data_IF_685785922724
#
_entry.id   IF_685785922724
#
_cell.length_a   1.000
_cell.length_b   1.000
_cell.length_c   1.000
_cell.angle_alpha   90.00
_cell.angle_beta   90.00
_cell.angle_gamma   90.00
#
_symmetry.space_group_name_H-M   'P 1'
#
loop_
_entity.id
_entity.type
_entity.pdbx_description
1 polymer ?
#
# COMPACT_ATOMS: atom_id res chain seq x y z
N UNK A 1 -56.55 -7.26 -23.24
CA UNK A 1 -55.92 -6.62 -22.22
C UNK A 1 -54.38 -6.82 -21.85
N UNK A 2 -53.99 -5.96 -22.18
CA UNK A 2 -51.94 -6.09 -22.25
C UNK A 2 -51.81 -5.49 -21.07
N UNK A 3 -51.34 -6.57 -19.78
CA UNK A 3 -50.73 -5.80 -18.99
C UNK A 3 -49.35 -5.67 -19.23
N UNK A 4 -48.99 -4.25 -18.86
CA UNK A 4 -47.27 -3.81 -18.94
C UNK A 4 -47.26 -4.05 -17.98
N UNK A 5 -45.67 -5.32 -17.38
CA UNK A 5 -44.87 -5.74 -16.66
C UNK A 5 -44.01 -4.11 -16.77
N UNK A 6 -44.31 -3.00 -15.66
CA UNK A 6 -43.23 -2.07 -15.45
C UNK A 6 -42.03 -3.14 -14.43
N UNK A 7 -40.60 -3.04 -14.74
CA UNK A 7 -40.25 -3.44 -14.11
C UNK A 7 -39.44 -2.76 -13.06
N UNK A 8 -39.74 -3.16 -11.56
CA UNK A 8 -39.74 -2.33 -10.59
C UNK A 8 -37.74 -2.01 -10.19
N UNK A 9 -38.05 -0.90 -10.60
CA UNK A 9 -36.37 -0.14 -10.52
C UNK A 9 -36.09 -0.98 -8.35
N UNK A 10 -35.25 -1.59 -8.59
CA UNK A 10 -35.23 -2.07 -7.10
C UNK A 10 -34.20 -0.56 -6.48
N UNK A 11 -34.60 0.21 -5.75
CA UNK A 11 -33.63 1.35 -5.10
C UNK A 11 -32.57 0.82 -4.53
N UNK A 12 -31.73 0.86 -5.08
CA UNK A 12 -30.07 0.49 -4.47
C UNK A 12 -30.37 1.12 -2.93
N UNK A 13 -30.27 0.19 -1.65
CA UNK A 13 -30.42 0.15 -0.43
C UNK A 13 -29.04 1.22 -0.06
N UNK A 14 -29.04 2.33 0.45
CA UNK A 14 -27.83 2.89 0.97
C UNK A 14 -26.86 1.65 2.18
N UNK A 15 -25.80 1.73 1.90
CA UNK A 15 -24.49 1.27 2.50
C UNK A 15 -24.53 1.65 3.66
N UNK A 16 -24.80 1.59 4.88
CA UNK A 16 -23.76 2.58 5.89
C UNK A 16 -22.52 1.87 6.36
N UNK A 17 -21.64 2.71 6.84
CA UNK A 17 -20.35 1.97 6.90
C UNK A 17 -19.74 2.73 7.71
N UNK A 18 -18.97 2.31 8.70
CA UNK A 18 -18.07 2.98 9.74
C UNK A 18 -16.78 3.21 9.49
N UNK A 19 -16.49 4.47 9.11
CA UNK A 19 -14.66 5.01 8.65
C UNK A 19 -13.98 4.69 9.93
N UNK A 20 -12.55 4.72 8.89
CA UNK A 20 -11.42 4.69 9.85
C UNK A 20 -11.35 5.62 11.45
N UNK A 21 -12.37 7.18 11.01
CA UNK A 21 -12.65 8.06 11.84
C UNK A 21 -13.71 7.32 13.06
N UNK A 22 -14.61 6.55 13.38
CA UNK A 22 -14.99 6.67 13.79
C UNK A 22 -16.93 6.98 13.49
N UNK A 23 -16.64 7.66 12.12
CA UNK A 23 -18.61 8.37 11.71
C UNK A 23 -18.57 6.86 10.64
N UNK A 24 -20.36 7.43 10.96
CA UNK A 24 -21.02 6.09 9.83
C UNK A 24 -21.33 7.38 8.37
N UNK A 25 -20.88 6.45 7.89
CA UNK A 25 -21.26 7.22 6.05
C UNK A 25 -21.99 6.03 5.70
N UNK A 26 -23.07 7.32 4.81
CA UNK A 26 -23.95 6.65 4.33
C UNK A 26 -23.47 6.68 2.82
N UNK A 27 -23.22 5.53 2.12
CA UNK A 27 -22.90 5.35 0.71
C UNK A 27 -24.13 5.03 -0.15
N UNK A 28 -24.80 5.82 -0.82
CA UNK A 28 -26.53 5.61 -1.89
C UNK A 28 -25.68 5.14 -3.17
N UNK A 29 -25.00 6.02 -3.87
CA UNK A 29 -24.51 5.20 -5.06
C UNK A 29 -22.87 4.96 -4.87
N UNK A 30 -22.43 3.47 -5.53
CA UNK A 30 -21.00 3.48 -5.56
C UNK A 30 -20.40 3.32 -6.97
N UNK A 31 -21.23 3.58 -7.87
CA UNK A 31 -20.82 3.55 -9.17
C UNK A 31 -19.94 4.37 -10.35
N UNK A 32 -19.21 5.88 -9.15
CA UNK A 32 -18.76 6.82 -9.93
C UNK A 32 -17.50 6.97 -8.66
N UNK A 33 -16.45 5.96 -8.46
CA UNK A 33 -15.68 6.10 -7.38
C UNK A 33 -14.24 6.35 -7.55
N UNK A 34 -14.11 7.89 -6.51
CA UNK A 34 -12.85 8.57 -6.45
C UNK A 34 -11.92 7.65 -5.62
N UNK A 35 -10.50 6.77 -5.86
CA UNK A 35 -9.52 5.78 -5.09
C UNK A 35 -8.63 6.88 -4.83
N UNK A 36 -8.23 6.98 -3.66
CA UNK A 36 -7.51 7.82 -2.84
C UNK A 36 -6.83 7.18 -2.00
N UNK A 37 -5.09 6.01 -2.35
CA UNK A 37 -4.44 5.69 -1.91
C UNK A 37 -4.11 4.29 -2.76
N UNK A 38 -2.97 3.72 -2.63
CA UNK A 38 -2.38 2.54 -4.02
C UNK A 38 -3.51 1.18 -3.56
N UNK A 39 -3.45 1.32 -2.51
CA UNK A 39 -3.93 0.17 -1.79
C UNK A 39 -5.42 0.03 -2.12
N UNK A 40 -6.37 1.21 -1.48
CA UNK A 40 -7.26 1.29 -2.00
C UNK A 40 -8.00 0.59 -3.36
N UNK A 41 -6.78 1.46 -4.12
CA UNK A 41 -7.11 1.35 -5.84
C UNK A 41 -6.84 -0.46 -6.49
N UNK A 42 -5.60 -0.95 -5.37
CA UNK A 42 -5.56 -2.18 -5.66
C UNK A 42 -6.60 -3.15 -5.52
N UNK A 43 -7.12 -3.09 -4.27
CA UNK A 43 -8.21 -3.69 -3.41
C UNK A 43 -9.88 -3.60 -4.26
N UNK A 44 -10.32 -2.55 -4.80
CA UNK A 44 -10.97 -2.30 -5.90
C UNK A 44 -11.00 -3.22 -7.28
N UNK A 45 -9.95 -2.99 -7.85
CA UNK A 45 -9.37 -3.94 -9.03
C UNK A 45 -9.61 -5.54 -8.41
N UNK A 46 -8.83 -5.59 -7.72
CA UNK A 46 -9.06 -7.27 -7.10
C UNK A 46 -10.73 -7.68 -6.61
N UNK A 47 -11.46 -6.96 -6.08
CA UNK A 47 -12.77 -7.13 -6.58
C UNK A 47 -13.37 -7.38 -7.60
N UNK A 48 -12.80 -6.97 -8.40
CA UNK A 48 -13.42 -6.70 -10.16
C UNK A 48 -14.43 -5.69 -10.26
N UNK A 49 -14.14 -4.53 -9.25
CA UNK A 49 -14.89 -3.14 -9.52
C UNK A 49 -13.67 -1.70 -10.44
N UNK A 50 -13.04 -2.41 -10.89
CA UNK A 50 -12.02 -1.52 -12.06
C UNK A 50 -13.10 -0.60 -12.82
N UNK A 51 -14.16 -0.89 -12.99
CA UNK A 51 -14.94 -0.08 -14.41
C UNK A 51 -15.82 0.80 -13.63
N UNK A 52 -15.90 0.65 -11.81
CA UNK A 52 -16.18 1.83 -11.01
C UNK A 52 -15.38 3.03 -10.96
N UNK A 53 -14.12 2.74 -11.07
CA UNK A 53 -13.41 3.55 -10.42
C UNK A 53 -13.05 4.58 -11.52
N UNK A 54 -13.25 5.75 -11.70
CA UNK A 54 -13.19 7.03 -12.69
C UNK A 54 -12.04 7.98 -12.25
N UNK A 55 -11.14 8.13 -11.28
CA UNK A 55 -10.13 8.89 -11.31
C UNK A 55 -9.46 8.14 -9.89
N UNK A 56 -8.09 8.10 -9.68
CA UNK A 56 -7.39 7.56 -9.14
C UNK A 56 -6.00 8.58 -8.39
N UNK A 57 -5.32 9.01 -7.23
CA UNK A 57 -4.25 9.66 -6.90
C UNK A 57 -2.92 9.01 -7.29
N UNK A 58 -1.98 9.83 -7.27
CA UNK A 58 -0.66 10.07 -7.85
C UNK A 58 0.06 8.44 -7.31
N UNK A 59 -0.60 7.41 -6.05
CA UNK A 59 0.33 6.20 -5.03
C UNK A 59 -0.56 5.72 -6.41
N UNK A 60 -1.68 5.12 -6.97
CA UNK A 60 -2.37 4.34 -7.37
C UNK A 60 -1.53 3.27 -8.72
N UNK A 61 -0.75 2.99 -8.96
CA UNK A 61 0.03 2.46 -9.65
C UNK A 61 -0.11 1.35 -10.10
N UNK A 62 -0.67 0.32 -9.44
CA UNK A 62 -1.09 -1.26 -10.27
C UNK A 62 -2.87 -0.96 -9.46
N UNK A 63 -3.37 -2.14 -10.60
CA UNK A 63 -2.40 -2.48 -11.52
C UNK A 63 -2.71 -1.63 -12.93
N UNK A 64 -2.05 -2.17 -14.13
CA UNK A 64 -1.45 -1.15 -14.93
C UNK A 64 -2.69 -0.61 -15.84
N UNK A 65 -4.06 -0.76 -15.44
CA UNK A 65 -5.68 -0.55 -16.08
C UNK A 65 -5.36 0.93 -14.86
N UNK A 66 -5.12 1.48 -13.69
CA UNK A 66 -5.37 2.27 -12.84
C UNK A 66 -4.57 3.71 -13.38
N UNK A 67 -3.81 3.24 -13.89
CA UNK A 67 -2.69 4.08 -14.20
C UNK A 67 -3.20 4.97 -15.72
N UNK A 68 -4.31 4.44 -16.29
CA UNK A 68 -4.95 5.18 -17.67
C UNK A 68 -5.38 6.11 -17.33
N UNK A 69 -6.25 5.70 -15.56
CA UNK A 69 -7.59 7.03 -15.12
C UNK A 69 -6.80 8.11 -14.73
N UNK A 70 -7.85 9.36 -14.79
CA UNK A 70 -7.47 10.78 -14.18
C UNK A 70 -6.87 10.47 -13.27
N UNK A 71 -6.44 11.63 -12.95
CA UNK A 71 -5.07 11.62 -12.03
C UNK A 71 -5.48 12.84 -11.26
N UNK A 72 -5.98 12.74 -9.96
CA UNK A 72 -6.62 13.62 -8.96
C UNK A 72 -5.46 14.68 -7.98
N UNK A 73 -4.05 13.70 -8.36
CA UNK A 73 -3.02 14.44 -7.15
C UNK A 73 -2.55 13.53 -6.27
N UNK A 74 -1.42 14.02 -5.73
CA UNK A 74 -0.65 13.05 -4.45
C UNK A 74 -1.87 12.97 -2.81
N UNK A 75 -2.07 11.82 -2.70
CA UNK A 75 -3.03 11.49 -1.97
C UNK A 75 -2.64 12.17 -0.78
N UNK A 76 -1.20 12.90 -0.09
CA UNK A 76 -1.53 13.72 1.20
C UNK A 76 -1.45 15.03 0.89
N UNK A 77 -1.58 15.83 -0.45
CA UNK A 77 -1.49 16.91 -0.90
C UNK A 77 -2.67 17.48 -1.41
N UNK A 78 -3.82 16.72 -1.62
CA UNK A 78 -5.05 17.01 -2.82
C UNK A 78 -5.87 18.17 -2.70
N UNK A 79 -6.22 18.84 -3.94
CA UNK A 79 -7.10 19.82 -3.99
C UNK A 79 -8.31 19.46 -4.23
N UNK A 80 -9.49 19.97 -3.32
CA UNK A 80 -11.05 19.37 -3.51
C UNK A 80 -10.90 19.71 -4.78
N UNK A 81 -10.81 20.89 -5.83
CA UNK A 81 -11.44 21.06 -6.76
C UNK A 81 -10.97 19.64 -7.94
N UNK A 82 -9.85 19.46 -7.39
CA UNK A 82 -9.36 18.28 -8.69
C UNK A 82 -10.40 16.45 -8.05
N UNK A 83 -10.52 16.69 -6.96
CA UNK A 83 -11.61 15.29 -6.59
C UNK A 83 -12.71 16.14 -6.95
N UNK A 84 -13.20 17.04 -7.05
CA UNK A 84 -14.77 16.82 -7.21
C UNK A 84 -14.82 17.15 -8.73
N UNK A 85 -14.14 17.85 -9.63
CA UNK A 85 -14.25 17.99 -11.04
C UNK A 85 -14.47 16.65 -11.37
N UNK A 86 -14.24 15.32 -11.20
CA UNK A 86 -14.36 14.41 -11.98
C UNK A 86 -15.86 13.48 -11.99
N UNK A 87 -16.78 14.09 -10.81
CA UNK A 87 -18.17 14.00 -10.45
C UNK A 87 -18.36 12.84 -9.98
N UNK A 88 -17.51 12.45 -8.49
CA UNK A 88 -17.84 11.13 -8.04
C UNK A 88 -19.23 10.98 -7.02
N UNK A 89 -19.54 9.87 -7.14
CA UNK A 89 -20.59 9.79 -6.54
C UNK A 89 -20.07 9.07 -4.81
N UNK A 90 -18.84 8.44 -4.93
CA UNK A 90 -18.30 8.40 -3.62
C UNK A 90 -16.66 8.49 -3.69
N UNK A 91 -15.79 9.10 -2.48
CA UNK A 91 -14.38 8.91 -2.03
C UNK A 91 -14.37 8.35 -1.05
N UNK A 92 -13.12 7.40 -1.70
CA UNK A 92 -12.59 6.24 -1.19
C UNK A 92 -11.02 6.80 -0.65
N UNK A 93 -10.99 7.37 0.60
CA UNK A 93 -9.41 7.71 0.78
C UNK A 93 -8.85 6.92 1.70
N UNK A 94 -7.46 6.50 1.76
CA UNK A 94 -6.96 5.90 3.07
C UNK A 94 -6.66 6.81 3.65
N UNK A 95 -6.52 6.33 5.05
CA UNK A 95 -5.82 6.70 6.04
C UNK A 95 -4.72 7.68 6.07
N UNK A 96 -4.30 8.97 6.74
CA UNK A 96 -3.39 9.99 6.46
C UNK A 96 -3.70 10.18 4.82
N UNK A 97 -4.38 10.37 3.94
CA UNK A 97 -4.81 11.02 3.20
C UNK A 97 -5.04 13.12 3.08
N UNK A 98 -4.83 13.72 2.35
CA UNK A 98 -4.92 15.16 3.16
C UNK A 98 -4.48 16.06 2.12
N UNK A 99 -4.74 17.18 2.67
CA UNK A 99 -4.60 17.91 4.13
C UNK A 99 -6.31 17.84 4.66
N UNK A 100 -6.05 17.88 5.78
CA UNK A 100 -7.46 17.92 6.89
C UNK A 100 -8.62 19.02 6.24
N UNK A 101 -7.79 19.75 6.19
CA UNK A 101 -8.91 21.23 5.14
C UNK A 101 -9.68 20.76 4.04
N UNK A 102 -8.64 19.84 3.34
CA UNK A 102 -9.54 19.10 1.79
C UNK A 102 -10.33 18.65 1.79
N UNK A 103 -10.22 17.64 3.19
CA UNK A 103 -11.04 16.46 3.45
C UNK A 103 -12.41 17.07 4.00
N UNK A 104 -11.98 18.23 4.86
CA UNK A 104 -13.34 18.63 5.42
C UNK A 104 -13.96 19.30 4.19
N UNK A 105 -13.67 19.74 3.48
CA UNK A 105 -13.95 20.70 2.06
C UNK A 105 -14.78 19.73 1.10
N UNK A 106 -14.14 18.16 0.97
CA UNK A 106 -14.66 17.21 0.26
C UNK A 106 -16.46 16.42 1.15
N UNK A 107 -15.93 16.49 2.42
CA UNK A 107 -17.14 16.13 3.24
C UNK A 107 -18.39 17.23 3.07
N UNK A 108 -17.98 18.63 3.08
CA UNK A 108 -19.01 19.33 2.78
C UNK A 108 -19.37 19.45 1.78
N UNK A 109 -18.96 18.82 0.67
CA UNK A 109 -19.50 19.08 -1.12
C UNK A 109 -20.61 17.73 -1.11
N UNK A 110 -21.25 17.06 -0.45
CA UNK A 110 -22.54 16.50 -0.48
C UNK A 110 -21.64 15.07 -0.87
N UNK A 111 -20.95 14.83 -1.17
CA UNK A 111 -20.35 13.59 -1.62
C UNK A 111 -19.61 12.90 0.03
N UNK A 112 -20.35 11.68 -0.21
CA UNK A 112 -19.75 10.59 0.63
C UNK A 112 -17.85 10.52 0.90
N UNK A 113 -17.38 10.86 1.67
CA UNK A 113 -15.64 10.34 1.91
C UNK A 113 -15.89 9.34 2.89
N UNK A 114 -15.41 8.46 2.39
CA UNK A 114 -14.91 6.98 3.35
C UNK A 114 -13.20 6.80 3.88
N UNK A 115 -13.00 7.26 4.64
CA UNK A 115 -11.65 7.28 5.30
C UNK A 115 -11.30 5.64 5.44
N UNK A 116 -10.44 5.18 4.84
CA UNK A 116 -9.80 3.66 4.81
C UNK A 116 -9.29 3.14 5.27
N UNK A 117 -9.47 2.42 6.65
CA UNK A 117 -8.34 2.26 7.67
C UNK A 117 -7.04 1.73 6.62
N UNK A 118 -5.71 1.91 7.70
CA UNK A 118 -3.88 1.94 6.97
C UNK A 118 -2.99 1.21 7.71
N UNK A 119 -3.74 0.19 8.83
CA UNK A 119 -2.89 -0.40 9.60
C UNK A 119 -1.45 -0.95 8.42
N UNK A 120 -0.36 -1.22 8.76
CA UNK A 120 0.67 -2.22 8.14
C UNK A 120 1.15 -3.36 8.64
N UNK A 121 0.08 -4.27 8.76
CA UNK A 121 0.27 -5.51 9.09
C UNK A 121 -0.52 -6.37 8.68
N UNK A 122 -0.47 -7.73 8.83
CA UNK A 122 -1.75 -9.02 8.17
C UNK A 122 -2.62 -8.85 8.34
N UNK A 123 -3.61 -8.70 9.74
CA UNK A 123 -5.11 -8.07 10.14
C UNK A 123 -5.12 -6.90 9.48
N UNK A 124 -4.36 -5.91 9.38
CA UNK A 124 -4.83 -4.55 8.97
C UNK A 124 -4.67 -4.29 7.52
N UNK A 125 -4.25 -5.25 6.29
CA UNK A 125 -4.30 -5.51 5.70
C UNK A 125 -6.09 -5.78 4.94
N UNK A 126 -6.34 -7.34 6.23
CA UNK A 126 -7.42 -7.43 6.14
C UNK A 126 -8.40 -6.74 6.44
N UNK A 127 -8.07 -6.33 7.43
CA UNK A 127 -9.90 -5.08 7.87
C UNK A 127 -9.69 -4.17 6.12
N UNK A 128 -8.62 -3.46 5.90
CA UNK A 128 -8.78 -2.62 4.90
C UNK A 128 -9.07 -2.85 3.79
N UNK A 129 -9.43 -4.60 3.37
CA UNK A 129 -10.37 -5.39 2.21
C UNK A 129 -12.23 -5.43 2.65
N UNK A 130 -12.02 -5.41 3.70
CA UNK A 130 -13.19 -5.69 4.09
C UNK A 130 -14.00 -4.40 4.05
N UNK A 131 -12.92 -3.30 4.89
CA UNK A 131 -13.77 -1.71 4.79
C UNK A 131 -13.64 -1.19 3.37
N UNK A 132 -13.17 -1.66 2.38
CA UNK A 132 -13.50 -0.90 1.12
C UNK A 132 -14.58 -1.83 0.49
N UNK A 133 -14.41 -3.00 0.68
CA UNK A 133 -16.00 -3.87 0.32
C UNK A 133 -16.84 -3.61 0.84
N UNK A 134 -17.22 -3.38 2.21
CA UNK A 134 -18.28 -2.72 2.74
C UNK A 134 -18.45 -1.27 2.46
N UNK A 135 -18.04 -0.23 2.21
CA UNK A 135 -18.23 1.06 1.55
C UNK A 135 -18.54 0.93 -0.04
N UNK A 136 -18.52 -0.32 -0.57
CA UNK A 136 -19.13 -0.31 -1.81
C UNK A 136 -20.24 -1.54 -2.73
N UNK A 137 -20.37 -1.57 -1.29
CA UNK A 137 -22.07 -2.89 -1.14
C UNK A 137 -21.40 -4.20 -2.03
N UNK A 138 -20.02 -4.49 -1.62
CA UNK A 138 -19.73 -6.16 -2.06
C UNK A 138 -18.66 -6.62 -0.63
N UNK A 139 -20.24 -6.35 0.77
CA UNK A 139 -18.96 -7.19 1.70
C UNK A 139 -18.77 -8.83 1.45
N UNK A 140 -19.39 -9.91 0.25
CA UNK A 140 -19.02 -11.10 0.34
C UNK A 140 -17.43 -10.96 -0.62
N UNK A 141 -17.61 -9.79 -0.92
CA UNK A 141 -16.40 -10.09 -2.56
C UNK A 141 -14.87 -10.01 -1.57
N UNK A 142 -15.25 -8.85 -0.75
CA UNK A 142 -14.30 -8.85 0.38
C UNK A 142 -14.16 -9.66 1.06
N UNK A 143 -14.70 -10.68 2.09
CA UNK A 143 -14.52 -11.52 2.59
C UNK A 143 -13.45 -12.84 1.93
N UNK A 144 -14.00 -13.06 0.49
CA UNK A 144 -13.64 -14.46 -0.29
C UNK A 144 -11.94 -13.75 -0.22
N UNK A 145 -11.78 -12.23 -0.63
CA UNK A 145 -10.68 -11.77 -0.82
C UNK A 145 -9.63 -11.77 0.35
N UNK A 146 -10.58 -11.27 1.21
CA UNK A 146 -9.35 -11.18 2.55
C UNK A 146 -9.30 -12.27 3.28
N UNK A 147 -10.32 -13.60 3.20
CA UNK A 147 -9.79 -14.88 3.26
C UNK A 147 -8.78 -15.38 2.74
N UNK A 148 -8.57 -15.26 1.85
CA UNK A 148 -7.28 -15.44 0.47
C UNK A 148 -5.59 -15.00 1.03
N UNK A 149 -6.05 -14.15 0.95
CA UNK A 149 -5.12 -13.14 1.64
C UNK A 149 -4.18 -13.35 3.12
N UNK A 150 -5.28 -13.52 3.91
CA UNK A 150 -4.91 -14.11 4.97
C UNK A 150 -4.35 -15.34 5.01
N UNK A 151 -4.89 -16.54 4.35
CA UNK A 151 -3.93 -17.38 3.89
C UNK A 151 -2.82 -17.51 2.96
N UNK A 152 -2.43 -16.44 2.52
CA UNK A 152 -1.28 -16.05 1.97
C UNK A 152 0.21 -15.65 3.20
N UNK A 153 -0.65 -14.75 3.88
CA UNK A 153 -0.09 -14.27 5.53
C UNK A 153 0.32 -15.72 6.25
N UNK A 154 -0.60 -16.08 6.43
CA UNK A 154 -0.23 -17.72 7.62
C UNK A 154 0.40 -18.21 6.56
N UNK A 155 0.68 -18.64 5.55
CA UNK A 155 1.58 -19.94 5.02
C UNK A 155 3.12 -18.60 4.92
N UNK A 156 3.33 -17.58 4.70
CA UNK A 156 4.49 -16.86 4.93
C UNK A 156 5.41 -16.54 6.28
N UNK A 157 3.61 -16.29 6.91
CA UNK A 157 4.10 -16.29 8.50
C UNK A 157 5.17 -17.75 8.91
N UNK A 158 4.08 -19.04 8.67
CA UNK A 158 4.90 -20.19 8.36
C UNK A 158 6.35 -20.58 8.43
N UNK A 159 6.73 -20.25 7.06
CA UNK A 159 8.04 -19.85 6.34
C UNK A 159 8.67 -19.05 7.01
N UNK A 160 8.65 -17.93 7.49
CA UNK A 160 9.42 -17.01 7.89
C UNK A 160 9.82 -17.63 9.58
N UNK A 161 9.00 -18.17 9.94
CA UNK A 161 9.08 -18.70 11.68
C UNK A 161 10.64 -20.04 11.26
N UNK A 162 10.05 -20.45 10.11
CA UNK A 162 12.24 -21.72 10.35
C UNK A 162 12.80 -21.08 9.64
N UNK A 163 13.22 -19.83 9.44
CA UNK A 163 14.47 -18.90 9.13
C UNK A 163 14.88 -19.15 10.16
N UNK A 164 16.60 -19.42 10.24
CA UNK A 164 17.36 -19.86 11.12
C UNK A 164 18.41 -18.31 11.42
N UNK A 165 17.96 -17.53 10.68
CA UNK A 165 19.16 -16.23 10.49
C UNK A 165 18.12 -15.24 10.35
N UNK A 166 18.46 -13.75 10.71
CA UNK A 166 17.31 -12.65 10.26
C UNK A 166 18.43 -11.44 10.15
N UNK A 167 18.55 -11.15 8.30
CA UNK A 167 19.56 -10.24 8.41
C UNK A 167 19.30 -9.15 8.60
N UNK A 168 20.23 -8.21 8.58
CA UNK A 168 20.21 -6.71 9.03
C UNK A 168 19.69 -5.69 8.04
N UNK A 169 18.55 -4.91 7.98
CA UNK A 169 18.76 -4.43 6.45
C UNK A 169 18.04 -3.03 7.00
N UNK A 170 18.80 -2.01 6.16
CA UNK A 170 18.07 -0.82 5.81
C UNK A 170 17.59 -0.26 4.68
N UNK A 171 16.34 0.13 5.16
CA UNK A 171 15.48 0.58 4.05
C UNK A 171 15.44 2.31 3.27
N UNK A 172 16.59 2.80 2.40
CA UNK A 172 16.64 4.37 2.04
C UNK A 172 15.60 4.43 0.71
N UNK A 173 14.83 5.33 1.56
CA UNK A 173 13.82 6.46 1.11
C UNK A 173 13.53 7.23 0.02
N UNK A 174 14.92 7.92 0.44
CA UNK A 174 15.63 8.92 -0.67
C UNK A 174 17.23 9.18 -0.22
N UNK A 175 17.87 9.80 -1.25
CA UNK A 175 18.90 10.97 -1.07
C UNK A 175 19.15 12.11 -1.62
N UNK A 176 19.18 13.33 0.13
CA UNK A 176 19.20 14.41 -0.10
C UNK A 176 19.99 15.29 0.45
N UNK A 177 21.02 15.87 -0.74
CA UNK A 177 21.96 16.57 -0.07
C UNK A 177 23.51 15.12 -0.01
N UNK A 178 23.43 14.07 -0.57
CA UNK A 178 24.05 13.31 0.02
C UNK A 178 24.30 12.33 1.26
N UNK A 179 23.04 12.80 1.86
CA UNK A 179 22.67 11.66 3.45
C UNK A 179 21.07 10.89 2.70
N UNK A 180 21.59 10.20 2.92
CA UNK A 180 20.10 8.69 2.94
C UNK A 180 18.91 9.25 3.80
N UNK A 181 17.54 9.69 3.31
CA UNK A 181 16.42 9.07 4.41
C UNK A 181 16.29 7.84 4.68
N UNK A 182 16.30 7.53 5.94
CA UNK A 182 15.80 5.89 6.28
C UNK A 182 15.17 5.93 6.92
N UNK A 183 14.09 4.75 6.73
CA UNK A 183 12.98 3.92 7.22
C UNK A 183 13.16 3.34 9.09
N UNK A 184 12.92 4.06 9.50
CA UNK A 184 13.26 3.38 11.57
C UNK A 184 11.54 2.76 11.48
N UNK A 185 11.54 2.53 13.23
CA UNK A 185 10.36 1.86 13.55
C UNK A 185 9.19 2.72 13.22
N UNK A 186 7.46 2.05 13.74
CA UNK A 186 6.79 3.04 13.21
C UNK A 186 6.61 3.70 11.26
N UNK A 187 7.02 2.98 10.43
CA UNK A 187 6.97 3.04 9.13
C UNK A 187 6.90 1.17 8.47
N UNK A 188 6.10 2.34 7.30
CA UNK A 188 5.77 0.97 6.37
C UNK A 188 7.22 -0.64 5.61
N UNK A 189 7.42 0.82 5.86
CA UNK A 189 9.12 -0.53 5.55
C UNK A 189 9.52 -1.32 6.55
N UNK A 190 9.98 -0.78 7.82
CA UNK A 190 9.85 -1.38 9.21
C UNK A 190 8.59 -2.73 9.46
N UNK A 191 7.51 -2.36 9.12
CA UNK A 191 6.11 -3.41 9.19
C UNK A 191 6.69 -4.54 8.26
N UNK A 192 7.05 -3.99 7.04
CA UNK A 192 7.51 -4.99 5.90
C UNK A 192 8.80 -6.04 6.01
N UNK A 193 9.83 -5.22 6.85
CA UNK A 193 10.68 -5.75 7.19
C UNK A 193 10.37 -6.90 8.33
N UNK A 194 9.58 -6.77 9.26
CA UNK A 194 9.13 -7.98 10.10
C UNK A 194 8.55 -8.78 9.77
N UNK A 195 7.31 -8.54 8.32
CA UNK A 195 6.73 -9.92 7.72
C UNK A 195 7.30 -10.73 7.11
N UNK A 196 8.88 -9.70 6.53
CA UNK A 196 9.77 -10.88 5.71
C UNK A 196 10.94 -11.70 6.52
N UNK A 197 11.03 -11.31 7.81
CA UNK A 197 11.87 -11.90 8.59
C UNK A 197 12.89 -10.82 9.13
N UNK A 198 13.24 -10.13 8.30
CA UNK A 198 14.52 -9.04 8.71
C UNK A 198 14.31 -8.38 9.84
N UNK A 199 15.38 -7.62 9.93
CA UNK A 199 15.78 -7.03 11.01
C UNK A 199 15.94 -5.31 10.58
N UNK A 200 15.51 -4.51 11.61
CA UNK A 200 15.24 -3.29 10.58
C UNK A 200 17.01 -2.29 11.42
N UNK A 201 17.55 -2.26 10.61
CA UNK A 201 18.96 -1.58 11.24
C UNK A 201 19.07 -0.26 11.77
N UNK A 202 17.92 -0.04 11.42
CA UNK A 202 17.64 1.70 11.95
C UNK A 202 16.46 1.45 13.21
N UNK A 203 16.18 0.43 13.96
CA UNK A 203 14.89 0.35 15.15
C UNK A 203 15.56 1.38 15.97
N UNK A 204 16.64 2.27 16.12
CA UNK A 204 16.66 2.81 17.08
C UNK A 204 16.24 4.30 16.69
N UNK A 205 15.43 4.28 15.57
CA UNK A 205 15.23 5.75 14.73
C UNK A 205 13.52 5.50 14.96
N UNK A 206 12.79 6.68 14.94
CA UNK A 206 11.11 6.82 14.50
C UNK A 206 10.98 7.26 13.52
N UNK A 207 10.09 6.84 12.46
CA UNK A 207 9.86 7.47 11.61
C UNK A 207 10.93 7.05 10.05
N UNK A 208 10.25 8.14 9.15
CA UNK A 208 11.35 8.28 8.24
C UNK A 208 12.23 9.64 8.45
N UNK A 209 13.80 9.33 8.02
CA UNK A 209 14.50 10.47 8.99
C UNK A 209 15.55 10.34 8.17
N UNK A 210 16.45 11.57 8.04
CA UNK A 210 17.78 11.49 7.45
C UNK A 210 19.26 10.81 8.45
N UNK A 211 19.72 9.90 7.64
CA UNK A 211 20.70 9.18 8.60
C UNK A 211 21.65 10.15 8.69
N UNK A 212 22.16 9.67 9.74
CA UNK A 212 23.81 10.73 10.89
C UNK A 212 24.37 9.37 10.67
N UNK A 213 25.46 9.30 9.45
CA UNK A 213 26.53 8.88 8.85
C UNK A 213 27.20 7.62 10.11
N UNK A 214 27.44 7.93 11.39
CA UNK A 214 28.17 6.95 12.01
C UNK A 214 27.00 6.72 12.61
N UNK A 215 25.84 6.51 13.05
CA UNK A 215 24.88 5.53 12.90
C UNK A 215 24.14 5.11 12.33
N UNK A 216 24.30 4.96 10.80
CA UNK A 216 24.15 4.26 9.82
C UNK A 216 25.11 3.27 9.66
N UNK A 217 26.67 3.50 9.72
CA UNK A 217 27.36 2.47 9.41
C UNK A 217 27.65 1.43 11.24
N UNK A 218 27.09 2.34 12.37
CA UNK A 218 27.18 1.35 13.43
C UNK A 218 26.16 0.67 13.36
N UNK A 219 24.97 0.81 12.51
CA UNK A 219 24.28 -0.14 12.18
C UNK A 219 24.76 -1.34 11.86
N UNK A 220 25.22 -1.28 11.31
CA UNK A 220 26.11 -2.36 10.17
C UNK A 220 24.81 -2.88 9.42
N UNK A 221 24.59 -2.38 8.45
CA UNK A 221 23.68 -3.79 7.65
C UNK A 221 24.26 -4.29 6.54
N UNK A 222 23.51 -5.67 6.90
CA UNK A 222 23.99 -6.80 5.98
C UNK A 222 22.96 -6.20 4.27
N UNK A 223 22.18 -5.75 4.33
CA UNK A 223 21.60 -5.07 3.16
C UNK A 223 21.11 -3.91 2.71
N UNK A 224 21.28 -3.05 1.93
CA UNK A 224 19.89 -2.17 1.46
C UNK A 224 19.33 -1.98 0.70
N UNK A 225 17.97 -2.10 1.39
CA UNK A 225 16.47 -2.02 0.48
C UNK A 225 15.97 -0.34 -0.22
N UNK A 226 15.80 -0.52 -1.17
CA UNK A 226 15.05 0.64 -1.75
C UNK A 226 14.05 0.60 -2.77
N UNK A 227 12.73 1.94 -2.81
CA UNK A 227 12.00 1.37 -3.70
C UNK A 227 12.25 1.88 -4.98
N UNK A 228 11.58 0.95 -6.45
CA UNK A 228 11.92 2.15 -7.94
C UNK A 228 9.88 2.79 -7.25
N UNK A 229 9.90 4.09 -8.59
CA UNK A 229 8.90 4.65 -8.92
C UNK A 229 8.18 5.50 -7.63
N UNK A 230 9.09 6.03 -6.74
CA UNK A 230 9.39 6.91 -5.78
C UNK A 230 9.97 8.33 -6.55
N UNK A 231 10.06 8.56 -7.72
CA UNK A 231 10.36 10.30 -8.15
C UNK A 231 11.90 10.12 -8.38
N UNK A 232 12.37 9.95 -7.25
CA UNK A 232 14.06 9.33 -7.45
C UNK A 232 14.70 8.15 -7.38
N UNK A 233 15.52 8.21 -8.56
CA UNK A 233 15.93 6.65 -9.31
C UNK A 233 17.81 6.56 -7.99
N UNK A 234 16.82 5.51 -7.37
CA UNK A 234 18.15 4.93 -6.34
C UNK A 234 18.93 3.80 -6.94
N UNK A 235 19.85 3.21 -7.35
CA UNK A 235 20.69 2.70 -8.07
C UNK A 235 21.73 2.43 -6.95
N UNK A 236 22.26 0.96 -7.28
CA UNK A 236 23.37 0.33 -6.01
C UNK A 236 24.45 1.05 -5.94
N UNK A 237 25.20 1.72 -7.02
CA UNK A 237 26.72 2.28 -6.87
C UNK A 237 26.22 3.65 -6.25
N UNK A 238 24.96 4.40 -6.38
CA UNK A 238 24.93 5.58 -5.64
C UNK A 238 24.49 5.42 -4.28
N UNK A 239 23.48 4.19 -3.98
CA UNK A 239 23.47 4.39 -2.57
C UNK A 239 24.62 3.85 -1.93
N UNK A 240 25.10 2.18 -1.92
CA UNK A 240 26.77 1.84 -1.08
C UNK A 240 27.39 2.45 -1.43
N UNK A 241 27.60 3.65 -2.20
CA UNK A 241 28.65 4.22 -2.62
C UNK A 241 29.15 5.47 -1.44
N UNK A 242 27.71 5.92 -0.50
CA UNK A 242 27.39 6.82 0.66
C UNK A 242 28.14 6.68 1.56
N UNK A 243 28.91 7.62 2.72
CA UNK A 243 29.49 7.28 3.59
C UNK A 243 28.63 6.71 4.60
N UNK A 244 28.08 6.61 4.94
CA UNK A 244 26.64 5.75 5.64
C UNK A 244 26.77 4.43 5.19
N UNK A 245 27.09 3.93 3.92
CA UNK A 245 27.35 2.59 3.75
C UNK A 245 28.41 1.53 3.29
N UNK A 246 29.64 2.83 2.85
CA UNK A 246 30.68 2.40 1.96
C UNK A 246 31.27 1.44 2.73
N UNK A 247 31.50 1.26 4.62
CA UNK A 247 32.66 0.23 5.12
C UNK A 247 31.23 -0.86 5.66
N UNK A 248 30.16 -0.94 5.04
CA UNK A 248 29.21 -2.29 5.62
C UNK A 248 28.63 -3.50 4.84
N UNK A 249 28.73 -4.42 5.86
CA UNK A 249 28.71 -5.73 5.03
C UNK A 249 27.53 -5.35 3.97
N UNK A 250 26.69 -4.90 3.69
CA UNK A 250 26.05 -4.26 2.55
C UNK A 250 26.48 -3.79 1.29
N UNK A 251 27.74 -3.07 1.39
CA UNK A 251 28.72 -2.49 0.48
C UNK A 251 29.54 -3.39 0.10
N UNK A 252 30.01 -4.09 0.66
CA UNK A 252 31.14 -4.79 0.86
C UNK A 252 31.03 -6.31 -0.38
N UNK A 253 29.09 -7.09 -0.01
CA UNK A 253 29.11 -8.24 -0.37
C UNK A 253 27.78 -7.21 -1.56
N UNK A 254 27.90 -5.90 -1.67
CA UNK A 254 26.84 -5.55 -2.65
C UNK A 254 25.13 -5.81 -2.95
N UNK A 255 24.86 -6.67 -1.62
CA UNK A 255 23.48 -6.62 -0.94
C UNK A 255 22.30 -5.08 -1.39
N UNK A 256 21.56 -5.28 -2.35
CA UNK A 256 20.66 -3.99 -2.44
C UNK A 256 19.80 -4.76 -2.91
N UNK A 257 18.73 -4.49 -2.47
CA UNK A 257 17.91 -4.82 -3.42
C UNK A 257 16.35 -3.85 -3.32
N UNK A 258 16.04 -4.07 -4.74
CA UNK A 258 15.10 -2.62 -5.03
C UNK A 258 13.48 -3.39 -6.03
N UNK A 259 12.48 -2.80 -4.99
CA UNK A 259 11.45 -3.24 -5.54
C UNK A 259 10.36 -2.05 -5.80
N UNK A 260 9.64 -2.48 -6.30
CA UNK A 260 8.30 -1.39 -6.72
C UNK A 260 7.46 -0.79 -5.27
N UNK A 261 7.52 0.82 -5.34
CA UNK A 261 6.78 1.22 -3.94
C UNK A 261 5.98 1.15 -3.72
N UNK A 262 5.09 0.76 -5.12
CA UNK A 262 3.33 0.26 -4.22
C UNK A 262 3.18 -0.86 -3.90
N UNK A 263 4.33 -1.89 -4.37
CA UNK A 263 4.50 -3.34 -4.16
C UNK A 263 5.21 -3.51 -2.74
N UNK A 264 5.73 -2.61 -2.43
CA UNK A 264 6.71 -3.11 -1.52
C UNK A 264 6.07 -2.37 -0.15
N UNK A 265 5.72 -1.18 -0.31
CA UNK A 265 5.02 -0.14 0.67
C UNK A 265 3.55 0.03 0.86
N UNK A 266 2.71 -0.40 -0.37
CA UNK A 266 1.72 -0.24 -0.05
C UNK A 266 0.33 -1.24 1.01
N UNK A 267 0.76 -2.11 0.98
CA UNK A 267 -0.22 -3.31 1.99
C UNK A 267 -1.46 -2.84 1.39
N UNK A 268 -1.48 -3.80 0.21
CA UNK A 268 -2.64 -4.39 -0.35
C UNK A 268 -2.52 -5.74 -0.80
N UNK A 269 -3.47 -6.26 -1.33
CA UNK A 269 -3.86 -7.59 -1.31
C UNK A 269 -2.44 -8.24 -1.77
N UNK A 270 -1.63 -7.46 -2.27
CA UNK A 270 -0.03 -8.37 -2.34
C UNK A 270 0.66 -7.80 -1.64
N UNK A 271 0.54 -7.63 -0.68
CA UNK A 271 1.75 -7.52 0.80
C UNK A 271 2.21 -8.87 0.87
N UNK A 272 1.70 -9.82 1.47
CA UNK A 272 2.09 -11.18 1.35
C UNK A 272 3.08 -11.68 0.45
N UNK A 273 3.02 -11.71 -0.95
CA UNK A 273 3.79 -11.80 -1.80
C UNK A 273 5.03 -10.44 -2.05
N UNK A 274 4.61 -9.37 -1.53
CA UNK A 274 5.85 -8.47 -1.46
C UNK A 274 7.01 -8.79 -0.30
N UNK A 275 6.01 -9.06 0.73
CA UNK A 275 7.31 -9.51 1.77
C UNK A 275 7.74 -11.12 2.09
N UNK A 276 7.23 -12.39 0.97
CA UNK A 276 7.99 -13.00 0.09
C UNK A 276 9.27 -13.14 -0.45
N UNK A 277 9.11 -12.12 -1.76
CA UNK A 277 9.85 -12.07 -2.53
C UNK A 277 10.89 -11.31 -1.74
N UNK A 278 10.53 -10.10 -0.72
CA UNK A 278 11.63 -9.42 -0.03
C UNK A 278 12.00 -10.38 0.72
N UNK A 279 11.81 -11.26 1.07
CA UNK A 279 12.24 -12.44 2.24
C UNK A 279 13.50 -13.42 1.41
N UNK A 280 13.32 -13.82 0.06
CA UNK A 280 13.90 -14.51 -0.77
C UNK A 280 14.74 -13.68 -1.22
N UNK A 281 14.77 -12.63 -1.46
CA UNK A 281 16.15 -11.63 -1.68
C UNK A 281 17.40 -11.27 -0.82
N UNK A 282 16.76 -11.14 0.44
CA UNK A 282 17.29 -10.98 1.85
C UNK A 282 18.30 -12.21 2.70
N UNK A 283 17.13 -13.50 2.40
CA UNK A 283 17.42 -14.34 2.89
C UNK A 283 18.66 -15.53 2.36
N UNK A 284 19.29 -16.32 2.68
CA UNK A 284 20.41 -17.39 1.73
C UNK A 284 19.10 -18.61 1.87
N UNK A 285 17.99 -18.47 1.95
CA UNK A 285 16.98 -19.60 1.98
C UNK A 285 16.26 -19.66 1.02
N UNK A 286 15.73 -20.44 0.52
CA UNK A 286 14.49 -20.72 -0.86
C UNK A 286 13.46 -20.72 -0.04
N UNK A 287 12.32 -19.11 -0.09
CA UNK A 287 11.55 -19.37 0.30
C UNK A 287 10.01 -19.74 -0.87
N UNK A 288 9.71 -20.90 0.34
CA UNK A 288 8.62 -21.38 -0.55
C UNK A 288 7.23 -20.31 -1.51
N UNK A 289 7.02 -20.95 -3.02
CA UNK A 289 6.21 -20.18 -3.36
C UNK A 289 4.72 -19.78 -2.65
N UNK A 290 3.82 -18.61 -2.73
CA UNK A 290 2.70 -18.29 -2.36
C UNK A 290 1.87 -18.95 -3.78
N UNK A 291 0.40 -19.25 -3.31
CA UNK A 291 -0.35 -19.49 -4.50
C UNK A 291 -0.62 -18.70 -5.46
N UNK A 292 -0.38 -18.69 -6.75
CA UNK A 292 -0.91 -17.59 -7.84
C UNK A 292 -2.31 -17.20 -7.89
N UNK A 293 -2.39 -15.44 -7.61
CA UNK A 293 -3.65 -14.83 -7.68
C UNK A 293 -3.86 -14.19 -8.70
N UNK A 294 -5.28 -13.77 -9.48
CA UNK A 294 -5.33 -13.17 -10.36
C UNK A 294 -5.30 -11.63 -9.71
N UNK A 295 -5.53 -11.26 -8.99
CA UNK A 295 -5.22 -9.90 -8.79
C UNK A 295 -3.28 -9.55 -8.42
N UNK A 296 -3.00 -10.43 -8.82
CA UNK A 296 -1.44 -10.66 -8.43
C UNK A 296 -0.29 -11.00 -9.66
N UNK A 297 -1.26 -11.04 -10.67
CA UNK A 297 -0.99 -11.60 -12.09
C UNK A 297 0.09 -10.84 -13.02
N UNK A 298 -0.39 -9.21 -12.75
CA UNK A 298 0.47 -8.48 -13.81
C UNK A 298 1.87 -7.87 -13.31
N UNK A 299 3.20 -7.45 -13.79
CA UNK A 299 4.17 -7.06 -13.59
C UNK A 299 3.91 -6.09 -13.15
N UNK A 300 4.66 -5.60 -12.03
CA UNK A 300 4.81 -4.45 -11.33
C UNK A 300 5.96 -4.11 -12.44
N UNK A 301 6.08 -2.05 -12.84
CA UNK A 301 6.66 -1.66 -13.12
C UNK A 301 8.45 -1.47 -12.43
#
# INVERSE_FOLDING_TARGET
>A
MLFAILPALASARAVEVMDARGRVVSVKDASRIVSIGGSVTEILFALGLGDRVIAVDQTSRYPAAARKLPDVGYSRTLAPEGVLSVGPSVILAVEGAGPRSTLDVLESASVPVVIIPDAHDADGVVRKIEAVAAAVGEPEKGRALAEAVRADFTALGKAVAELKAHPRAVFVLSIGNGTAVVGGVDTSADAMFQLAGVRNAMAAIKGYKPAVDEAAMAADPDAVVVMRGGGQVLDAESVLGLPAFAGTPAATQKRFVSLPGSYLLGFGPRAPQAARDLAAALHDSNMPELPARPWAAEPDE
#
